data_IF_322947094897
#
_entry.id   IF_322947094897
#
_cell.length_a   1.000
_cell.length_b   1.000
_cell.length_c   1.000
_cell.angle_alpha   90.00
_cell.angle_beta   90.00
_cell.angle_gamma   90.00
#
_symmetry.space_group_name_H-M   'P 1'
#
loop_
_entity.id
_entity.type
_entity.pdbx_description
1 polymer ?
#
# COMPACT_ATOMS: atom_id res chain seq x y z
N UNK A 1 -7.19 -3.44 26.91
CA UNK A 1 -6.65 -3.52 25.38
C UNK A 1 -7.85 -4.15 24.36
N UNK A 2 -8.50 -2.91 23.56
CA UNK A 2 -9.07 -3.26 22.67
C UNK A 2 -8.53 -3.73 21.25
N UNK A 3 -9.33 -4.56 19.65
CA UNK A 3 -8.41 -4.90 18.84
C UNK A 3 -9.31 -3.51 17.72
N UNK A 4 -7.92 -3.27 17.15
CA UNK A 4 -8.37 -1.95 16.39
C UNK A 4 -7.83 -2.72 14.75
N UNK A 5 -8.43 -2.66 13.73
CA UNK A 5 -8.07 -2.70 12.68
C UNK A 5 -7.33 -1.60 11.64
N UNK A 6 -6.09 -2.12 11.58
CA UNK A 6 -5.34 -1.47 10.64
C UNK A 6 -4.61 -1.76 9.42
N UNK A 7 -5.36 -0.91 8.51
CA UNK A 7 -4.99 -1.42 6.93
C UNK A 7 -4.08 0.12 6.47
N UNK A 8 -3.03 -0.79 5.84
CA UNK A 8 -1.62 -0.09 4.70
C UNK A 8 -2.07 -0.10 3.63
N UNK A 9 -2.21 0.73 2.69
CA UNK A 9 -1.59 0.74 1.18
C UNK A 9 -0.11 1.22 1.24
N UNK A 10 0.91 0.20 0.36
CA UNK A 10 2.16 0.67 0.11
C UNK A 10 1.79 0.41 -1.49
N UNK A 11 2.31 1.93 -1.91
CA UNK A 11 2.59 2.21 -3.63
C UNK A 11 3.66 2.45 -4.25
N UNK A 12 4.51 2.27 -5.23
CA UNK A 12 5.65 2.90 -5.39
C UNK A 12 5.31 4.33 -5.30
N UNK A 13 6.18 5.19 -4.75
CA UNK A 13 6.33 6.49 -5.10
C UNK A 13 5.91 7.09 -7.02
N UNK A 14 5.36 8.27 -7.01
CA UNK A 14 4.94 8.73 -8.39
C UNK A 14 6.69 8.64 -9.22
N UNK A 15 7.43 8.61 -9.25
CA UNK A 15 8.89 9.06 -9.90
C UNK A 15 9.28 7.18 -9.85
N UNK A 16 8.59 6.49 -8.73
CA UNK A 16 9.40 4.84 -9.11
C UNK A 16 8.86 4.07 -10.43
N UNK A 17 9.04 3.46 -10.84
CA UNK A 17 8.99 2.82 -12.29
C UNK A 17 7.98 1.51 -11.66
N UNK A 18 6.80 1.41 -11.91
CA UNK A 18 5.89 -0.25 -11.33
C UNK A 18 5.68 -0.58 -12.97
N UNK A 19 6.54 -1.89 -13.27
CA UNK A 19 6.72 -2.83 -14.10
C UNK A 19 5.08 -3.74 -14.06
N UNK A 20 4.54 -3.62 -12.92
CA UNK A 20 3.26 -4.75 -13.00
C UNK A 20 1.98 -3.90 -13.76
N UNK A 21 2.13 -2.48 -13.03
CA UNK A 21 1.06 -1.34 -13.77
C UNK A 21 1.02 -1.30 -15.66
N UNK A 22 2.53 -1.07 -15.75
CA UNK A 22 2.84 -1.32 -16.96
C UNK A 22 1.97 -2.14 -18.27
N UNK A 23 2.68 -3.47 -17.12
CA UNK A 23 2.35 -4.84 -17.47
C UNK A 23 0.52 -4.88 -17.88
N UNK A 24 -0.30 -4.65 -16.95
CA UNK A 24 -1.61 -4.30 -16.62
C UNK A 24 -2.25 -3.52 -17.80
N UNK A 25 -1.56 -1.99 -18.41
CA UNK A 25 -1.61 -1.32 -18.70
C UNK A 25 -1.56 -2.02 -20.58
N UNK A 26 -0.40 -2.35 -20.88
CA UNK A 26 0.01 -2.40 -22.04
C UNK A 26 -0.77 -3.87 -22.84
N UNK A 27 -1.07 -4.86 -21.97
CA UNK A 27 -1.38 -6.32 -22.12
C UNK A 27 -2.56 -6.53 -22.02
N UNK A 28 -3.39 -5.35 -20.87
CA UNK A 28 -4.83 -6.28 -20.57
C UNK A 28 -5.80 -4.88 -21.15
N UNK A 29 -5.42 -3.15 -20.56
CA UNK A 29 -6.32 -2.36 -20.69
C UNK A 29 -6.23 -1.86 -21.99
N UNK A 30 -5.30 -1.73 -22.83
CA UNK A 30 -4.82 -1.23 -24.04
C UNK A 30 -5.44 -2.25 -24.78
N UNK A 31 -4.89 -3.56 -24.93
CA UNK A 31 -5.54 -5.14 -25.96
C UNK A 31 -6.72 -4.90 -25.51
N UNK A 32 -7.45 -4.67 -24.65
CA UNK A 32 -9.26 -4.62 -24.54
C UNK A 32 -9.95 -3.31 -25.00
N UNK A 33 -9.17 -2.46 -25.44
CA UNK A 33 -10.00 -1.25 -26.01
C UNK A 33 -10.27 -0.41 -24.99
N UNK A 34 -9.72 -0.30 -23.47
CA UNK A 34 -9.31 0.80 -22.28
C UNK A 34 -8.72 1.79 -22.92
N UNK A 35 -9.31 2.54 -23.87
CA UNK A 35 -8.27 3.97 -24.50
C UNK A 35 -7.90 4.81 -23.49
N UNK A 36 -8.87 5.19 -22.73
CA UNK A 36 -9.15 6.25 -22.16
C UNK A 36 -8.36 6.21 -20.43
N UNK A 37 -7.91 4.94 -20.46
CA UNK A 37 -7.26 4.42 -18.65
C UNK A 37 -5.80 4.63 -19.26
N UNK A 38 -5.11 6.28 -18.62
CA UNK A 38 -4.06 6.72 -19.30
C UNK A 38 -2.92 6.09 -18.53
N UNK A 39 -3.11 5.83 -17.40
CA UNK A 39 -2.10 4.95 -16.71
C UNK A 39 -2.89 4.73 -15.06
N UNK A 40 -1.96 2.84 -14.62
CA UNK A 40 -2.44 2.05 -13.94
C UNK A 40 -1.44 2.31 -12.98
N UNK A 41 -1.63 2.04 -11.42
CA UNK A 41 -0.23 1.40 -10.44
C UNK A 41 -0.97 0.91 -9.59
N UNK A 42 -0.07 -0.29 -9.39
CA UNK A 42 -0.03 -1.45 -8.44
C UNK A 42 0.55 -0.95 -7.01
N UNK A 43 0.25 -2.00 -5.82
CA UNK A 43 0.62 -1.60 -4.24
C UNK A 43 0.24 -2.88 -3.41
N UNK A 44 0.21 -2.92 -2.60
CA UNK A 44 0.14 -3.71 -1.57
C UNK A 44 -0.66 -3.45 -0.78
N UNK A 45 -1.86 -3.76 -0.21
CA UNK A 45 -2.90 -4.03 0.47
C UNK A 45 -2.71 -5.10 1.93
N UNK A 46 -2.13 -4.23 3.06
CA UNK A 46 -1.76 -5.20 4.19
C UNK A 46 -2.72 -4.70 5.47
N UNK A 47 -3.61 -5.88 5.85
CA UNK A 47 -4.62 -5.69 7.14
C UNK A 47 -4.05 -6.44 8.55
N UNK A 48 -3.65 -5.43 9.34
CA UNK A 48 -3.42 -5.73 10.48
C UNK A 48 -4.84 -6.04 11.44
N UNK A 49 -4.77 -6.73 12.56
CA UNK A 49 -5.47 -6.82 14.11
C UNK A 49 -4.52 -6.90 14.75
N UNK A 50 -4.55 -5.65 15.58
CA UNK A 50 -3.42 -5.29 17.17
C UNK A 50 -4.53 -4.81 17.96
N UNK A 51 -3.82 -5.36 18.69
CA UNK A 51 -4.44 -5.52 20.59
C UNK A 51 -3.44 -3.92 20.72
N UNK A 52 -4.32 -3.06 21.34
CA UNK A 52 -3.58 -1.93 22.01
C UNK A 52 -5.06 -1.11 22.89
N UNK A 53 -4.71 0.06 23.77
CA UNK A 53 -5.17 0.79 24.55
C UNK A 53 -6.07 1.40 23.56
N UNK A 54 -5.46 2.31 22.98
CA UNK A 54 -6.39 3.27 21.47
C UNK A 54 -5.43 3.21 20.07
N UNK A 55 -6.39 4.29 19.29
CA UNK A 55 -5.87 4.29 18.09
C UNK A 55 -4.78 4.25 17.51
N UNK A 56 -3.60 5.21 18.57
CA UNK A 56 -2.44 5.89 17.93
C UNK A 56 -1.25 4.91 18.76
N UNK A 57 -1.70 4.37 19.61
CA UNK A 57 -0.48 3.01 19.93
C UNK A 57 -0.91 1.84 18.72
N UNK A 58 -2.33 1.67 18.27
CA UNK A 58 -2.19 0.15 17.27
C UNK A 58 -1.66 0.91 16.07
N UNK A 59 -1.84 2.07 15.82
CA UNK A 59 -0.66 2.83 14.51
C UNK A 59 0.50 2.81 14.87
N UNK A 60 1.04 3.01 15.83
CA UNK A 60 2.53 3.12 16.41
C UNK A 60 3.08 1.84 16.38
N UNK A 61 2.65 0.67 16.26
CA UNK A 61 2.66 -0.82 16.55
C UNK A 61 3.08 -1.01 15.29
N UNK A 62 1.61 -0.80 14.28
CA UNK A 62 2.07 -1.00 12.98
C UNK A 62 2.87 -0.38 12.32
N UNK A 63 3.23 0.85 12.29
CA UNK A 63 4.35 1.69 11.34
C UNK A 63 5.85 1.34 12.54
N UNK A 64 5.84 0.65 13.72
CA UNK A 64 7.13 0.55 13.89
C UNK A 64 7.40 -1.30 12.84
N UNK A 65 6.25 -2.10 13.18
CA UNK A 65 6.99 -3.25 12.18
C UNK A 65 6.88 -3.17 10.93
N UNK A 66 6.46 -2.02 9.98
CA UNK A 66 6.65 -1.51 8.60
C UNK A 66 8.39 -1.35 8.48
N UNK A 67 8.41 -0.55 9.50
CA UNK A 67 9.96 0.05 9.26
C UNK A 67 11.12 -0.99 9.63
N UNK A 68 10.92 -1.79 10.95
CA UNK A 68 12.46 -2.25 11.48
C UNK A 68 12.02 -3.47 11.11
N UNK A 69 11.19 -4.38 10.19
CA UNK A 69 11.06 -5.33 9.56
C UNK A 69 11.53 -5.27 7.89
N UNK A 70 11.58 -3.84 7.63
CA UNK A 70 11.43 -3.35 6.14
C UNK A 70 10.78 -3.76 5.10
N UNK A 71 9.51 -3.77 6.12
CA UNK A 71 8.11 -4.52 4.98
C UNK A 71 7.67 -3.48 3.47
N UNK A 72 8.62 -2.41 3.73
CA UNK A 72 8.63 -1.39 2.23
C UNK A 72 9.85 -0.82 2.49
N UNK A 73 10.53 -0.37 1.60
CA UNK A 73 11.31 0.26 1.13
C UNK A 73 11.08 1.91 1.12
N UNK A 74 11.33 3.06 2.14
CA UNK A 74 11.00 4.35 2.13
C UNK A 74 11.72 4.93 1.12
N UNK A 75 12.38 4.75 -0.16
CA UNK A 75 13.23 5.63 -0.75
C UNK A 75 12.22 5.36 -2.36
N UNK A 76 12.14 4.31 -2.35
CA UNK A 76 11.02 3.92 -3.88
C UNK A 76 9.64 3.93 -3.41
N UNK A 77 9.12 3.65 -1.90
CA UNK A 77 7.96 3.35 -1.55
C UNK A 77 7.18 4.23 -1.09
N UNK A 78 5.82 4.89 -1.06
CA UNK A 78 5.04 5.79 -0.34
C UNK A 78 3.85 4.46 0.42
N UNK A 79 3.06 4.77 1.61
CA UNK A 79 2.34 4.52 2.73
C UNK A 79 0.96 5.22 3.16
N UNK A 80 0.23 4.76 3.16
CA UNK A 80 -1.19 5.37 3.77
C UNK A 80 -1.40 4.22 4.70
N UNK A 81 -1.66 4.81 5.66
CA UNK A 81 -2.76 3.92 6.86
C UNK A 81 -3.63 4.88 7.60
N UNK A 82 -4.57 3.64 7.82
CA UNK A 82 -5.99 4.18 7.92
C UNK A 82 -6.18 3.24 9.33
N UNK A 83 -7.02 3.78 10.08
CA UNK A 83 -7.24 2.65 11.42
C UNK A 83 -9.05 2.56 11.08
N UNK A 84 -9.84 1.48 11.22
CA UNK A 84 -10.99 1.34 11.10
C UNK A 84 -11.86 0.61 12.79
#
# INVERSE_FOLDING_TARGET
MKKFRVEVILKCKRAARDPEGETIRENLLLVHGFKNVESIRTGKYLEFIVKANDVEEAMKEVYRALNELRIFNPVIHELKVSVE
#
